data_IF_495434599063
#
_entry.id   IF_495434599063
#
_cell.length_a   1.000
_cell.length_b   1.000
_cell.length_c   1.000
_cell.angle_alpha   90.00
_cell.angle_beta   90.00
_cell.angle_gamma   90.00
#
_symmetry.space_group_name_H-M   'P 1'
#
loop_
_entity.id
_entity.type
_entity.pdbx_description
1 polymer ?
#
# COMPACT_ATOMS: atom_id res chain seq x y z
N UNK A 1 -9.18 -21.78 3.80
CA UNK A 1 -8.00 -20.84 4.31
C UNK A 1 -8.64 -20.40 5.47
N UNK A 2 -7.69 -19.78 6.29
CA UNK A 2 -8.62 -19.41 7.58
C UNK A 2 -8.41 -18.02 7.70
N UNK A 3 -9.11 -16.73 8.39
CA UNK A 3 -9.21 -15.51 8.20
C UNK A 3 -7.94 -15.50 8.98
N UNK A 4 -7.26 -14.19 8.46
CA UNK A 4 -6.01 -13.63 9.04
C UNK A 4 -5.08 -13.75 7.40
N UNK A 5 -3.62 -13.60 7.72
CA UNK A 5 -2.58 -13.46 6.57
C UNK A 5 -2.59 -14.64 6.03
N UNK A 6 -2.84 -15.09 4.48
CA UNK A 6 -2.32 -16.22 3.97
C UNK A 6 -0.68 -16.67 4.41
N UNK A 7 -0.62 -18.26 4.36
CA UNK A 7 0.36 -19.05 4.96
C UNK A 7 1.49 -18.40 3.89
N UNK A 8 2.66 -18.42 4.23
CA UNK A 8 4.24 -18.12 2.72
C UNK A 8 3.96 -19.65 1.84
N UNK A 9 3.50 -20.74 2.72
CA UNK A 9 3.57 -21.78 1.53
C UNK A 9 2.26 -21.80 0.50
N UNK A 10 1.37 -21.36 0.78
CA UNK A 10 -0.09 -20.80 0.14
C UNK A 10 0.49 -19.99 -0.69
N UNK A 11 1.24 -18.75 -0.44
CA UNK A 11 1.39 -17.57 -1.28
C UNK A 11 2.64 -18.10 -2.29
N UNK A 12 3.61 -19.06 -1.90
CA UNK A 12 4.22 -19.48 -2.58
C UNK A 12 3.57 -19.92 -3.99
N UNK A 13 2.95 -20.93 -3.74
CA UNK A 13 2.50 -21.86 -4.61
C UNK A 13 1.23 -21.53 -5.47
N UNK A 14 0.30 -20.16 -5.02
CA UNK A 14 -0.87 -19.81 -5.44
C UNK A 14 -0.54 -18.28 -6.42
N UNK A 15 0.18 -18.01 -5.97
CA UNK A 15 0.26 -16.74 -6.01
C UNK A 15 1.63 -16.20 -6.93
N UNK A 16 3.24 -16.44 -5.89
CA UNK A 16 3.88 -16.38 -7.00
C UNK A 16 4.50 -17.11 -8.07
N UNK A 17 4.32 -18.05 -7.57
CA UNK A 17 4.55 -19.74 -8.57
C UNK A 17 3.43 -18.98 -10.05
N UNK A 18 2.73 -17.97 -10.09
CA UNK A 18 1.76 -17.86 -10.91
C UNK A 18 1.95 -16.87 -11.74
N UNK A 19 3.13 -15.82 -11.61
CA UNK A 19 3.79 -14.61 -11.50
C UNK A 19 4.77 -15.14 -12.64
N UNK A 20 4.69 -15.23 -14.07
CA UNK A 20 5.63 -15.65 -15.18
C UNK A 20 6.53 -14.38 -15.68
N UNK A 21 5.67 -13.63 -16.08
CA UNK A 21 5.95 -12.33 -16.78
C UNK A 21 7.09 -11.38 -16.11
N UNK A 22 7.89 -11.22 -17.03
CA UNK A 22 9.37 -10.00 -16.03
C UNK A 22 9.96 -8.96 -16.84
N UNK A 23 9.79 -7.96 -16.02
CA UNK A 23 10.24 -6.93 -17.40
C UNK A 23 11.59 -6.23 -16.24
N UNK A 24 11.97 -5.71 -16.94
CA UNK A 24 13.75 -5.33 -16.89
C UNK A 24 13.76 -4.04 -15.85
N UNK A 25 12.77 -2.88 -16.01
CA UNK A 25 12.34 -2.08 -15.30
C UNK A 25 12.18 -2.15 -13.64
N UNK A 26 11.52 -3.72 -13.11
CA UNK A 26 11.17 -3.52 -11.97
C UNK A 26 12.18 -4.41 -11.00
N UNK A 27 13.14 -3.75 -10.47
CA UNK A 27 14.46 -3.62 -9.89
C UNK A 27 13.50 -5.12 -8.57
N UNK A 28 13.17 -4.37 -7.79
CA UNK A 28 12.42 -5.15 -6.67
C UNK A 28 11.15 -5.84 -6.91
N UNK A 29 10.74 -6.96 -6.65
CA UNK A 29 9.38 -7.38 -6.41
C UNK A 29 8.84 -7.42 -4.89
N UNK A 30 7.67 -7.79 -4.91
CA UNK A 30 6.95 -8.02 -3.64
C UNK A 30 7.31 -9.74 -3.82
N UNK A 31 7.70 -9.82 -2.50
CA UNK A 31 7.46 -11.67 -1.92
C UNK A 31 7.55 -11.38 -0.51
N UNK A 32 8.27 -12.67 0.09
CA UNK A 32 8.17 -13.09 1.20
C UNK A 32 8.97 -12.08 2.24
N UNK A 33 8.67 -10.88 3.01
CA UNK A 33 9.52 -10.48 3.96
C UNK A 33 10.21 -9.17 2.47
N UNK A 34 9.33 -8.72 2.14
CA UNK A 34 9.31 -7.71 1.07
C UNK A 34 8.22 -7.09 0.27
N UNK A 35 7.75 -5.80 1.53
CA UNK A 35 6.53 -5.50 1.49
C UNK A 35 6.40 -4.55 0.43
N UNK A 36 7.43 -3.95 -0.69
CA UNK A 36 7.47 -3.00 -1.35
C UNK A 36 7.63 -3.59 -2.69
N UNK A 37 7.30 -2.81 -3.81
CA UNK A 37 8.37 -3.01 -5.32
C UNK A 37 8.64 -2.13 -5.26
N UNK A 38 9.76 -2.64 -6.14
CA UNK A 38 10.55 -1.61 -7.16
C UNK A 38 11.07 -0.63 -8.13
N UNK A 39 10.16 0.22 -8.96
CA UNK A 39 10.75 -0.18 -10.83
C UNK A 39 11.48 1.29 -10.80
N UNK A 40 12.35 0.97 -12.07
CA UNK A 40 13.36 1.80 -12.06
C UNK A 40 12.13 2.75 -13.34
N UNK A 41 12.17 4.29 -13.28
CA UNK A 41 11.66 5.14 -13.84
C UNK A 41 12.59 6.05 -14.75
N UNK A 42 13.70 5.77 -14.66
CA UNK A 42 14.73 6.29 -15.64
C UNK A 42 15.67 7.61 -14.95
N UNK A 43 16.46 8.14 -15.46
CA UNK A 43 17.46 9.51 -14.52
C UNK A 43 17.79 9.09 -13.42
N UNK A 44 18.08 8.01 -13.06
CA UNK A 44 18.63 6.95 -11.90
C UNK A 44 17.82 7.53 -10.39
N UNK A 45 16.44 7.57 -10.81
CA UNK A 45 15.30 7.63 -10.31
C UNK A 45 14.64 5.89 -10.13
N UNK A 46 13.61 6.01 -9.02
CA UNK A 46 13.44 4.62 -8.64
C UNK A 46 11.86 5.11 -8.30
N UNK A 47 10.26 4.11 -8.90
CA UNK A 47 9.67 4.70 -7.66
C UNK A 47 9.09 3.60 -7.03
N UNK A 48 9.07 3.32 -5.84
CA UNK A 48 8.57 3.00 -4.94
C UNK A 48 7.01 2.30 -4.64
N UNK A 49 6.96 1.34 -4.36
CA UNK A 49 5.09 1.03 -4.23
C UNK A 49 4.71 -0.15 -3.40
N UNK A 50 3.88 0.57 -2.36
CA UNK A 50 3.23 -0.51 -1.68
C UNK A 50 1.86 -0.65 -1.63
N UNK A 51 0.96 -1.56 -1.46
CA UNK A 51 -0.49 -1.65 -1.27
C UNK A 51 -0.73 -2.33 -0.24
N UNK A 52 -1.82 -1.87 1.00
CA UNK A 52 -2.48 -2.90 1.72
C UNK A 52 -3.56 -2.15 1.94
N UNK A 53 -4.44 -3.53 2.42
CA UNK A 53 -5.98 -3.56 2.84
C UNK A 53 -5.98 -3.34 4.31
N UNK A 54 -6.97 -2.49 5.07
CA UNK A 54 -6.81 -2.35 6.28
C UNK A 54 -8.50 -2.64 6.31
N UNK A 55 -8.42 -3.63 7.31
CA UNK A 55 -9.40 -4.55 7.96
C UNK A 55 -9.85 -4.65 9.31
N UNK A 56 -10.72 -4.50 10.07
CA UNK A 56 -11.21 -4.21 11.12
C UNK A 56 -10.84 -2.92 12.00
N UNK A 57 -10.31 -1.78 11.53
CA UNK A 57 -10.57 -0.64 12.41
C UNK A 57 -11.77 -0.14 12.01
N UNK A 58 -12.58 0.21 13.07
CA UNK A 58 -13.76 0.95 13.33
C UNK A 58 -13.64 2.20 13.33
N UNK A 59 -12.49 2.84 14.18
CA UNK A 59 -11.98 4.27 14.64
C UNK A 59 -10.94 4.46 13.77
N UNK A 60 -10.27 5.85 13.28
CA UNK A 60 -9.07 5.84 12.87
C UNK A 60 -8.57 5.04 11.04
N UNK A 61 -9.49 4.37 11.14
CA UNK A 61 -9.13 3.56 9.82
C UNK A 61 -8.12 4.24 8.74
N UNK A 62 -8.72 5.21 8.80
CA UNK A 62 -8.12 6.26 7.91
C UNK A 62 -6.71 6.63 7.78
N UNK A 63 -6.47 7.38 9.18
CA UNK A 63 -5.07 7.87 9.53
C UNK A 63 -4.49 5.99 10.16
N UNK A 64 -4.80 5.28 10.15
CA UNK A 64 -4.45 3.68 10.25
C UNK A 64 -3.66 3.44 8.82
N UNK A 65 -4.46 3.49 7.47
CA UNK A 65 -4.32 3.63 6.19
C UNK A 65 -2.69 4.14 5.50
N UNK A 66 -2.83 5.41 5.78
CA UNK A 66 -1.61 6.13 5.65
C UNK A 66 -0.03 5.73 6.27
N UNK A 67 -0.63 5.28 7.84
CA UNK A 67 0.70 5.52 8.20
C UNK A 67 1.00 4.09 8.11
N UNK A 68 0.32 3.02 7.54
CA UNK A 68 0.91 1.70 7.85
C UNK A 68 1.67 1.93 5.80
N UNK A 69 1.39 2.25 5.05
CA UNK A 69 1.57 2.40 4.05
C UNK A 69 2.90 3.46 3.56
N UNK A 70 3.01 4.35 4.27
CA UNK A 70 4.15 5.21 4.69
C UNK A 70 4.81 4.76 5.05
N UNK A 71 4.93 3.75 6.01
CA UNK A 71 6.07 2.81 6.95
C UNK A 71 6.79 1.91 5.95
N UNK A 72 5.77 1.42 5.20
CA UNK A 72 6.31 0.66 4.24
C UNK A 72 7.38 1.08 3.14
N UNK A 73 7.15 2.07 2.77
CA UNK A 73 7.48 2.42 1.86
C UNK A 73 9.53 3.19 2.17
N UNK A 74 9.20 4.12 3.64
CA UNK A 74 9.70 4.51 4.50
C UNK A 74 11.00 3.46 4.67
N UNK A 75 10.95 1.87 4.77
CA UNK A 75 11.41 0.88 5.19
C UNK A 75 12.24 0.36 3.46
N UNK A 76 12.28 1.21 2.65
CA UNK A 76 13.31 0.69 1.84
C UNK A 76 13.86 2.47 1.06
N UNK A 77 13.67 2.70 2.34
CA UNK A 77 14.61 4.57 1.86
C UNK A 77 14.44 5.81 1.40
N UNK A 78 12.98 5.04 0.64
CA UNK A 78 12.15 6.11 -0.29
C UNK A 78 11.52 6.94 0.86
N UNK A 79 11.46 8.64 -0.10
CA UNK A 79 10.83 9.31 0.63
C UNK A 79 9.15 9.41 -0.33
N UNK A 80 8.23 9.29 0.33
CA UNK A 80 6.49 9.16 0.16
C UNK A 80 6.07 10.26 -0.38
N UNK A 81 5.74 10.73 -1.31
CA UNK A 81 4.94 11.47 -2.46
C UNK A 81 3.60 12.06 -2.81
N UNK A 82 3.19 10.56 -2.56
CA UNK A 82 1.52 10.49 -3.17
C UNK A 82 0.69 9.02 -2.44
N UNK A 83 -0.05 8.88 -2.31
CA UNK A 83 -1.30 7.48 -2.52
C UNK A 83 -2.27 7.81 -3.22
N UNK A 84 -2.85 6.69 -3.90
CA UNK A 84 -4.39 6.15 -3.69
C UNK A 84 -4.86 5.22 -2.82
N UNK A 85 -6.33 5.77 -2.82
CA UNK A 85 -7.17 4.98 -1.79
C UNK A 85 -7.97 4.20 -2.99
N UNK A 86 -8.05 2.98 -2.56
CA UNK A 86 -9.16 2.26 -2.80
C UNK A 86 -10.40 2.07 -1.55
N UNK A 87 -11.76 2.71 -1.47
CA UNK A 87 -12.45 2.96 -0.43
C UNK A 87 -13.63 2.09 -0.99
N UNK A 88 -14.06 0.57 -0.37
CA UNK A 88 -14.98 0.06 -0.41
C UNK A 88 -16.02 0.02 1.10
N UNK A 89 -17.43 0.67 0.86
CA UNK A 89 -18.41 1.12 2.06
C UNK A 89 -19.33 -0.33 1.75
N UNK A 90 -19.72 -0.80 3.11
CA UNK A 90 -21.27 -1.44 2.89
C UNK A 90 -22.67 -0.65 2.46
N UNK A 91 -23.16 -0.94 1.55
CA UNK A 91 -24.47 -0.63 2.01
C UNK A 91 -25.16 0.12 2.95
N UNK A 92 -25.73 1.40 2.69
CA UNK A 92 -26.25 2.35 4.17
C UNK A 92 -25.34 2.93 4.60
N UNK A 93 -23.72 3.24 4.56
CA UNK A 93 -23.17 3.91 4.87
C UNK A 93 -23.36 5.52 4.67
N UNK A 94 -23.77 6.43 5.45
CA UNK A 94 -23.95 7.68 5.20
C UNK A 94 -22.41 8.46 5.38
N UNK A 95 -22.86 9.54 4.00
CA UNK A 95 -22.01 10.33 3.99
C UNK A 95 -20.89 11.25 4.68
N UNK A 96 -21.26 10.88 5.67
CA UNK A 96 -20.61 11.69 7.53
C UNK A 96 -19.33 10.67 7.49
N UNK A 97 -19.83 9.54 7.24
CA UNK A 97 -18.60 8.62 7.63
C UNK A 97 -17.77 8.93 6.64
N UNK A 98 -17.75 8.56 5.38
CA UNK A 98 -17.06 8.76 3.97
C UNK A 98 -16.05 9.93 4.22
N UNK A 99 -16.68 11.20 5.00
CA UNK A 99 -16.32 12.30 4.90
C UNK A 99 -15.13 12.55 6.27
N UNK A 100 -15.75 11.94 7.35
CA UNK A 100 -14.62 11.43 8.13
C UNK A 100 -13.52 10.52 8.20
N UNK A 101 -13.27 9.80 7.29
CA UNK A 101 -12.58 8.90 6.56
C UNK A 101 -11.90 9.83 5.91
N UNK A 102 -11.99 10.65 4.65
CA UNK A 102 -11.35 11.10 4.21
C UNK A 102 -10.57 12.22 5.25
N UNK A 103 -11.08 12.58 6.15
CA UNK A 103 -10.25 14.00 6.69
C UNK A 103 -9.44 13.22 7.89
N UNK A 104 -9.48 12.19 8.02
CA UNK A 104 -8.13 11.56 8.54
C UNK A 104 -6.61 11.20 7.75
N UNK A 105 -7.20 11.29 6.54
CA UNK A 105 -6.27 10.48 5.53
C UNK A 105 -5.70 11.74 5.56
N UNK A 106 -5.96 13.30 5.32
CA UNK A 106 -6.22 14.26 4.84
C UNK A 106 -4.93 14.77 5.96
N UNK A 107 -5.44 14.65 7.18
CA UNK A 107 -5.05 15.32 8.24
C UNK A 107 -3.25 14.24 8.07
N UNK A 108 -3.22 13.25 8.08
CA UNK A 108 -2.02 12.44 8.46
C UNK A 108 -1.26 12.94 6.52
N UNK A 109 -1.96 13.03 5.55
CA UNK A 109 -1.18 13.23 4.68
C UNK A 109 -0.50 14.66 4.73
N UNK A 110 -1.47 15.87 4.70
CA UNK A 110 -0.70 17.05 5.09
C UNK A 110 0.55 17.10 6.31
N UNK A 111 0.39 15.76 7.59
CA UNK A 111 1.61 15.98 8.15
C UNK A 111 3.26 15.59 8.02
N UNK A 112 2.45 14.72 6.90
CA UNK A 112 3.48 13.39 6.25
C UNK A 112 4.17 14.18 4.86
N UNK A 113 3.39 15.59 4.86
CA UNK A 113 3.85 15.98 3.13
C UNK A 113 3.52 15.19 2.00
N UNK A 114 2.44 14.42 2.20
CA UNK A 114 1.88 13.24 1.11
C UNK A 114 0.73 13.75 0.41
N UNK A 115 0.56 13.59 -0.65
CA UNK A 115 -0.58 13.78 -1.61
C UNK A 115 -1.39 12.75 -1.98
N UNK A 116 -2.85 12.80 -2.06
CA UNK A 116 -4.43 12.26 -2.12
C UNK A 116 -4.08 12.26 -3.46
N UNK A 117 -3.40 12.07 -4.14
CA UNK A 117 -3.40 11.56 -5.61
C UNK A 117 -4.47 11.45 -6.53
N UNK A 118 -5.18 10.33 -6.26
CA UNK A 118 -6.75 9.66 -6.00
C UNK A 118 -6.94 8.73 -5.78
N UNK A 119 -8.11 7.80 -6.28
CA UNK A 119 -8.70 6.64 -6.04
C UNK A 119 -9.54 6.57 -6.66
N UNK A 120 -10.29 4.78 -5.87
CA UNK A 120 -11.59 4.99 -6.20
C UNK A 120 -12.24 4.68 -4.94
N UNK A 121 -14.04 5.00 -5.04
CA UNK A 121 -14.64 4.93 -4.08
C UNK A 121 -16.17 4.07 -4.62
N UNK A 122 -16.65 3.02 -3.32
CA UNK A 122 -17.37 2.47 -4.18
C UNK A 122 -18.34 2.30 -2.96
N UNK A 123 -19.94 2.10 -3.16
CA UNK A 123 -20.71 1.47 -1.91
C UNK A 123 -20.93 -0.21 -2.44
N UNK A 124 -20.71 -1.28 -1.98
CA UNK A 124 -20.81 -2.73 -2.19
C UNK A 124 -21.39 -3.30 -1.09
N UNK A 125 -22.44 -4.61 -2.08
CA UNK A 125 -22.47 -5.25 -1.12
C UNK A 125 -21.53 -6.92 -0.76
N UNK A 126 -20.25 -6.88 -1.66
CA UNK A 126 -19.51 -7.54 -0.92
C UNK A 126 -18.56 -7.26 0.25
N UNK A 127 -18.90 -6.34 1.04
CA UNK A 127 -18.39 -6.05 2.25
C UNK A 127 -19.38 -5.67 3.04
N UNK A 128 -19.07 -6.07 4.24
CA UNK A 128 -19.76 -5.66 5.76
C UNK A 128 -19.54 -4.41 6.77
N UNK A 129 -18.85 -3.87 6.58
CA UNK A 129 -18.32 -2.77 6.88
C UNK A 129 -16.56 -2.44 6.34
N UNK A 130 -16.67 -1.11 6.40
CA UNK A 130 -15.69 -0.01 5.32
C UNK A 130 -14.20 -1.36 5.17
N UNK A 131 -13.88 -1.13 4.01
CA UNK A 131 -12.36 -1.39 3.49
C UNK A 131 -12.07 -0.19 2.83
N UNK A 132 -10.30 0.19 3.42
CA UNK A 132 -9.69 1.02 2.69
C UNK A 132 -8.27 0.05 1.99
N UNK A 133 -8.02 0.03 0.70
CA UNK A 133 -6.91 0.35 0.46
C UNK A 133 -6.11 1.08 0.20
N UNK A 134 -4.52 1.62 0.47
CA UNK A 134 -3.78 2.52 0.33
C UNK A 134 -2.66 2.01 -0.58
N UNK A 135 -2.59 2.45 -1.59
CA UNK A 135 -1.41 2.34 -2.33
C UNK A 135 -0.59 3.23 -2.22
N UNK A 136 0.45 3.23 -2.29
CA UNK A 136 1.88 4.53 -1.76
C UNK A 136 2.10 4.93 -2.72
N UNK A 137 3.24 5.80 -3.03
CA UNK A 137 4.03 6.07 -4.26
C UNK A 137 5.22 6.76 -3.49
N UNK A 138 6.78 6.28 -3.32
CA UNK A 138 7.56 6.58 -2.98
C UNK A 138 8.33 7.09 -3.87
N UNK A 139 9.80 7.87 -4.18
CA UNK A 139 10.51 8.13 -4.83
C UNK A 139 11.82 8.43 -4.32
N UNK A 140 12.82 7.48 -4.83
CA UNK A 140 14.28 7.39 -4.02
C UNK A 140 15.19 7.14 -5.40
N UNK A 141 16.37 7.97 -5.11
CA UNK A 141 18.04 7.35 -5.52
C UNK A 141 18.26 5.83 -5.90
N UNK A 142 18.62 5.48 -7.30
CA UNK A 142 18.57 3.78 -7.46
C UNK A 142 19.80 3.36 -5.90
N UNK A 143 20.99 4.56 -6.51
CA UNK A 143 21.91 3.97 -5.42
C UNK A 143 21.86 3.58 -3.78
N UNK A 144 20.27 4.78 -3.66
CA UNK A 144 19.94 4.65 -1.97
C UNK A 144 18.97 3.24 -1.84
N UNK A 145 18.64 2.50 -2.43
CA UNK A 145 17.34 1.89 -2.21
C UNK A 145 17.89 0.99 -1.90
N UNK A 146 16.53 0.61 -0.47
CA UNK A 146 17.16 -0.10 0.60
C UNK A 146 16.18 -1.74 -0.16
N UNK A 147 16.60 -3.05 0.46
CA UNK A 147 15.80 -4.03 0.23
C UNK A 147 16.33 -4.86 1.24
N UNK A 148 15.57 -6.19 1.72
CA UNK A 148 15.54 -6.91 2.64
C UNK A 148 16.41 -8.35 1.98
N UNK A 149 16.38 -8.11 0.66
CA UNK A 149 17.45 -8.94 0.04
C UNK A 149 19.03 -8.76 0.47
N UNK A 150 19.20 -9.50 1.42
CA UNK A 150 21.20 -8.71 1.45
C UNK A 150 21.60 -8.15 2.53
N UNK A 151 20.44 -8.56 3.64
CA UNK A 151 21.14 -8.21 5.35
C UNK A 151 21.48 -9.73 5.77
N UNK A 152 22.96 -9.00 6.03
CA UNK A 152 23.53 -9.91 6.38
C UNK A 152 23.29 -10.14 7.68
N UNK A 153 23.12 -11.03 8.97
CA UNK A 153 23.02 -10.82 10.70
C UNK A 153 23.82 -10.25 11.29
#
# INVERSE_FOLDING_TARGET
MKVGKVSENVLKRAVFKQIRHRRKEVLVRGGIGEDCAAVDIGDDEVAVLSTDPITGAAKEIGTLAVHITANDIASSGAEVIGILTSIILPEGTREIALRRMMQEIEEVCSQLEIEVVGGHTEVSNAVNQPLITVTGIGKIKKSKLLSTKGLEP
#
